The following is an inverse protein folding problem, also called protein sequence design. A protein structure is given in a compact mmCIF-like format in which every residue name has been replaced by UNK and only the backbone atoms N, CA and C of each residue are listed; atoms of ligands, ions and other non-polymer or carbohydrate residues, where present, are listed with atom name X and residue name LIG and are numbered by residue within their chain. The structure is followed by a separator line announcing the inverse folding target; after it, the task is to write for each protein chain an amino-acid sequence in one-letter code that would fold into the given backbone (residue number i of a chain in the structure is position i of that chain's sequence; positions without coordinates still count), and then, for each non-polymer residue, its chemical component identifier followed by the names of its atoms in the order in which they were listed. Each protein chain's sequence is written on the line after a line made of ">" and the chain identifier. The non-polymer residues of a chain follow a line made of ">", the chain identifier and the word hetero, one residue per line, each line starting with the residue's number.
data_IF_433128856591
#
_entry.id   IF_433128856591
#
_cell.length_a   1.000
_cell.length_b   1.000
_cell.length_c   1.000
_cell.angle_alpha   90.00
_cell.angle_beta   90.00
_cell.angle_gamma   90.00
#
_symmetry.space_group_name_H-M   'P 1'
#
loop_
_entity.id
_entity.type
_entity.pdbx_description
1 polymer ?
#
# COMPACT_ATOMS: atom_id res chain seq x y z
N UNK A 1 19.22 16.69 -18.74
CA UNK A 1 17.89 15.34 -18.32
C UNK A 1 18.74 13.91 -18.42
N UNK A 2 18.59 13.12 -17.49
CA UNK A 2 19.74 11.45 -17.79
C UNK A 2 18.56 10.53 -18.31
N UNK A 3 18.61 9.63 -19.42
CA UNK A 3 17.72 8.47 -19.67
C UNK A 3 17.44 7.78 -18.39
N UNK A 4 16.25 7.37 -18.82
CA UNK A 4 15.68 6.13 -17.90
C UNK A 4 16.33 4.99 -18.34
N UNK A 5 15.91 4.84 -19.30
CA UNK A 5 16.78 3.46 -20.17
C UNK A 5 18.04 3.64 -21.09
N UNK A 6 19.06 2.38 -21.59
CA UNK A 6 19.86 2.63 -22.06
C UNK A 6 20.27 1.42 -23.20
N UNK A 7 20.23 1.15 -23.67
CA UNK A 7 20.36 -0.07 -25.14
C UNK A 7 22.06 0.12 -25.14
N UNK A 8 22.86 -0.97 -24.39
CA UNK A 8 23.83 -0.87 -24.72
C UNK A 8 24.82 -2.24 -25.40
N UNK A 9 24.18 -3.02 -25.56
CA UNK A 9 23.89 -4.24 -26.94
C UNK A 9 22.51 -4.82 -27.09
N UNK A 10 22.93 -4.86 -29.15
CA UNK A 10 21.81 -5.34 -29.79
C UNK A 10 20.56 -4.05 -30.43
N UNK A 11 20.10 -4.49 -31.27
CA UNK A 11 19.11 -3.53 -32.12
C UNK A 11 18.02 -3.92 -31.85
N UNK A 12 17.47 -3.54 -30.31
CA UNK A 12 16.17 -4.47 -30.67
C UNK A 12 14.97 -3.59 -31.42
N UNK A 13 13.70 -4.28 -31.75
CA UNK A 13 12.78 -3.48 -32.10
C UNK A 13 11.83 -2.53 -31.87
N UNK A 14 11.20 -1.67 -32.90
CA UNK A 14 10.53 -0.94 -32.11
C UNK A 14 9.76 -0.78 -30.75
N UNK A 15 9.20 -2.45 -30.90
CA UNK A 15 7.74 -2.98 -30.30
C UNK A 15 8.44 -3.26 -28.70
N UNK A 16 9.97 -4.28 -29.12
CA UNK A 16 10.72 -4.26 -27.38
C UNK A 16 11.13 -3.44 -26.30
N UNK A 17 11.62 -2.28 -27.61
CA UNK A 17 11.62 -1.09 -27.04
C UNK A 17 10.80 -0.17 -26.32
N UNK A 18 9.43 -0.10 -27.03
CA UNK A 18 8.36 0.59 -26.36
C UNK A 18 8.05 -0.78 -25.09
N UNK A 19 7.77 -2.12 -25.40
CA UNK A 19 7.13 -3.02 -23.79
C UNK A 19 8.28 -2.75 -22.70
N UNK A 20 9.31 -2.49 -23.06
CA UNK A 20 10.33 -2.31 -22.13
C UNK A 20 10.36 -1.18 -21.18
N UNK A 21 10.02 0.41 -21.88
CA UNK A 21 9.83 1.22 -21.80
C UNK A 21 8.26 1.34 -20.75
N UNK A 22 7.31 0.94 -21.09
CA UNK A 22 6.40 1.06 -20.02
C UNK A 22 6.51 -0.12 -19.34
N UNK A 23 7.34 -1.38 -18.93
CA UNK A 23 7.53 -1.71 -17.71
C UNK A 23 8.44 -1.02 -16.83
N UNK A 24 9.25 -0.05 -17.27
CA UNK A 24 10.01 0.52 -16.67
C UNK A 24 9.45 1.57 -15.67
N UNK A 25 8.60 2.36 -16.48
CA UNK A 25 7.45 3.35 -16.48
C UNK A 25 6.61 2.89 -15.15
N UNK A 26 5.97 1.63 -15.57
CA UNK A 26 5.38 0.67 -14.61
C UNK A 26 5.93 0.76 -12.76
N UNK A 27 7.23 0.36 -13.36
CA UNK A 27 8.27 0.11 -11.81
C UNK A 27 8.18 1.60 -11.28
N UNK A 28 8.69 2.65 -12.44
CA UNK A 28 9.25 3.93 -10.99
C UNK A 28 7.89 4.74 -10.96
N UNK A 29 6.44 4.06 -10.80
CA UNK A 29 5.57 4.90 -10.91
C UNK A 29 5.70 4.33 -8.87
N UNK A 30 5.86 5.38 -8.33
CA UNK A 30 5.37 5.28 -7.00
C UNK A 30 3.95 5.51 -6.71
N UNK A 31 3.56 4.31 -6.06
CA UNK A 31 2.35 4.54 -5.73
C UNK A 31 1.77 5.19 -4.59
N UNK A 32 1.56 6.14 -4.34
CA UNK A 32 0.85 6.68 -3.19
C UNK A 32 0.25 5.68 -1.94
N UNK A 33 1.10 5.23 -1.18
CA UNK A 33 0.18 4.60 0.15
C UNK A 33 -1.08 4.95 0.28
N UNK A 34 -1.96 5.11 0.22
CA UNK A 34 -3.28 5.35 0.81
C UNK A 34 -3.17 5.02 2.11
N UNK A 35 -2.79 5.97 3.47
CA UNK A 35 -3.24 5.08 4.57
C UNK A 35 -4.76 4.83 4.76
N UNK A 36 -5.03 3.52 4.78
CA UNK A 36 -6.63 3.63 5.48
C UNK A 36 -7.23 4.78 6.59
N UNK A 37 -8.37 5.14 6.02
CA UNK A 37 -9.28 5.89 6.64
C UNK A 37 -9.45 5.47 8.20
N UNK A 38 -9.14 6.00 8.99
CA UNK A 38 -8.77 5.40 10.53
C UNK A 38 -10.69 5.53 10.96
N UNK A 39 -11.01 3.82 10.84
CA UNK A 39 -12.55 4.06 11.12
C UNK A 39 -12.54 4.19 12.99
N UNK A 40 -13.53 4.50 13.15
CA UNK A 40 -13.91 4.52 14.75
C UNK A 40 -13.65 3.26 15.25
N UNK A 41 -14.07 3.39 16.74
CA UNK A 41 -14.09 1.94 17.39
C UNK A 41 -15.17 0.90 16.68
N UNK A 42 -16.34 0.75 16.60
CA UNK A 42 -16.90 0.32 16.40
C UNK A 42 -16.77 -0.12 14.39
N UNK A 43 -16.22 0.20 13.83
CA UNK A 43 -16.09 -0.49 12.04
C UNK A 43 -14.60 -0.91 12.53
N UNK A 44 -13.98 -1.17 13.31
CA UNK A 44 -12.83 -2.05 13.11
C UNK A 44 -12.48 -3.25 13.07
N UNK A 45 -11.80 -3.66 12.03
CA UNK A 45 -11.64 -5.25 12.08
C UNK A 45 -11.23 -5.90 13.01
N UNK A 46 -10.05 -4.91 14.16
CA UNK A 46 -9.62 -5.23 15.14
C UNK A 46 -10.32 -6.07 15.90
N UNK A 47 -11.71 -6.12 16.12
CA UNK A 47 -12.89 -6.21 16.47
C UNK A 47 -13.08 -8.16 15.95
N UNK A 48 -12.47 -8.66 15.45
CA UNK A 48 -12.69 -10.04 14.86
C UNK A 48 -11.70 -10.41 15.35
N UNK A 49 -11.03 -10.13 16.47
CA UNK A 49 -9.69 -11.33 17.17
C UNK A 49 -9.78 -10.51 18.58
N UNK A 50 -10.33 -11.21 19.56
CA UNK A 50 -10.39 -10.95 21.08
C UNK A 50 -9.15 -10.36 21.49
N UNK A 51 -8.60 -9.36 21.57
CA UNK A 51 -7.58 -8.73 22.35
C UNK A 51 -7.70 -8.51 24.18
N UNK A 52 -6.25 -8.72 24.84
CA UNK A 52 -6.78 -8.18 26.12
C UNK A 52 -7.30 -7.00 26.59
N UNK A 53 -8.08 -6.47 26.98
CA UNK A 53 -8.84 -4.73 27.22
C UNK A 53 -6.93 -4.25 27.81
N UNK A 54 -6.72 -3.03 27.25
CA UNK A 54 -6.01 -2.19 27.47
C UNK A 54 -6.06 -1.62 28.72
N UNK A 55 -4.94 -1.49 29.88
CA UNK A 55 -5.08 -0.44 31.05
C UNK A 55 -4.61 1.09 30.54
N UNK A 56 -5.46 1.98 31.04
CA UNK A 56 -5.11 3.19 31.12
C UNK A 56 -6.19 4.23 30.34
N UNK A 57 -5.42 5.33 29.67
CA UNK A 57 -6.72 6.26 29.00
C UNK A 57 -7.13 5.73 27.29
N UNK A 58 -8.31 5.85 27.65
CA UNK A 58 -8.91 5.41 26.10
C UNK A 58 -9.49 3.54 26.25
N UNK A 59 -8.68 2.83 27.23
CA UNK A 59 -9.21 1.42 27.47
C UNK A 59 -10.32 1.13 28.06
N UNK A 60 -11.23 1.78 28.62
CA UNK A 60 -12.63 1.83 28.92
C UNK A 60 -13.45 1.88 27.56
N UNK A 61 -13.14 3.12 27.09
CA UNK A 61 -13.97 3.52 25.38
C UNK A 61 -13.66 2.29 24.71
N UNK A 62 -12.52 1.68 24.81
CA UNK A 62 -12.19 0.68 23.86
C UNK A 62 -12.72 -0.67 24.35
N UNK A 63 -13.39 -1.18 25.66
CA UNK A 63 -14.19 -2.53 25.90
C UNK A 63 -15.42 -2.73 25.30
N UNK A 64 -16.02 -1.34 25.15
CA UNK A 64 -17.28 -1.89 24.39
C UNK A 64 -17.60 -2.25 23.23
N UNK A 65 -16.44 -2.66 22.63
CA UNK A 65 -16.76 -3.17 21.08
C UNK A 65 -16.92 -4.58 20.97
N UNK A 66 -18.52 -4.94 20.90
CA UNK A 66 -18.70 -5.81 20.50
C UNK A 66 -18.20 -6.73 18.30
N UNK A 67 -18.13 -7.89 18.32
CA UNK A 67 -18.16 -8.26 17.46
C UNK A 67 -19.36 -9.18 17.39
N UNK A 68 -20.09 -8.25 16.34
CA UNK A 68 -21.40 -8.99 15.48
C UNK A 68 -20.67 -8.94 13.75
#
# INVERSE_FOLDING_TARGET
>A
MRPLLRVVKGEPSAEELAALTVVVAALSQRRSRRRPTPVGAWASYADAHRRPAQAGPGGWRAAGRFAQ
#
